data_IF_209329979660
#
_entry.id   IF_209329979660
#
_cell.length_a   1.000
_cell.length_b   1.000
_cell.length_c   1.000
_cell.angle_alpha   90.00
_cell.angle_beta   90.00
_cell.angle_gamma   90.00
#
_symmetry.space_group_name_H-M   'P 1'
#
loop_
_entity.id
_entity.type
_entity.pdbx_description
1 polymer ?
#
# COMPACT_ATOMS: atom_id res chain seq x y z
N UNK A 1 10.81 14.65 21.76
CA UNK A 1 11.19 13.78 20.49
C UNK A 1 9.51 13.91 19.90
N UNK A 2 10.06 14.12 18.87
CA UNK A 2 8.96 13.96 17.80
C UNK A 2 8.19 12.76 17.92
N UNK A 3 6.90 12.67 17.10
CA UNK A 3 6.35 11.02 16.96
C UNK A 3 6.28 10.81 15.81
N UNK A 4 6.03 9.33 15.26
CA UNK A 4 6.21 9.15 14.29
C UNK A 4 5.25 9.13 13.02
N UNK A 5 3.87 9.94 13.10
CA UNK A 5 3.62 10.17 12.38
C UNK A 5 3.64 11.73 12.18
N UNK A 6 4.30 12.78 12.91
CA UNK A 6 4.71 13.70 12.69
C UNK A 6 6.17 14.09 11.65
N UNK A 7 7.00 12.86 12.01
CA UNK A 7 8.09 12.60 10.85
C UNK A 7 7.68 11.88 9.51
N UNK A 8 6.75 11.20 9.84
CA UNK A 8 5.80 10.71 8.41
C UNK A 8 5.41 11.93 7.15
N UNK A 9 5.07 13.01 7.88
CA UNK A 9 3.99 14.33 7.32
C UNK A 9 5.15 14.93 6.82
N UNK A 10 6.42 15.13 7.57
CA UNK A 10 7.51 16.21 7.36
C UNK A 10 7.78 15.36 5.75
N UNK A 11 8.42 14.08 5.50
CA UNK A 11 8.70 13.72 4.79
C UNK A 11 8.29 13.68 3.39
N UNK A 12 6.81 13.39 3.55
CA UNK A 12 6.09 12.71 2.49
C UNK A 12 5.20 13.90 2.02
N UNK A 13 5.05 14.89 2.87
CA UNK A 13 4.25 16.34 2.47
C UNK A 13 2.77 16.13 2.74
N UNK A 14 2.56 15.02 3.24
CA UNK A 14 0.94 14.67 3.21
C UNK A 14 0.28 15.24 4.78
N UNK A 15 -0.84 15.78 5.11
CA UNK A 15 -0.91 15.88 6.51
C UNK A 15 -1.63 14.76 6.71
N UNK A 16 -1.67 14.50 7.71
CA UNK A 16 -2.03 12.76 8.64
C UNK A 16 -3.69 12.98 8.64
N UNK A 17 -4.40 14.20 8.62
CA UNK A 17 -5.57 14.38 7.87
C UNK A 17 -6.22 13.93 6.81
N UNK A 18 -5.57 14.53 5.44
CA UNK A 18 -5.35 14.22 4.40
C UNK A 18 -5.03 12.21 3.91
N UNK A 19 -4.01 11.57 5.06
CA UNK A 19 -3.41 10.43 4.80
C UNK A 19 -4.84 9.69 5.35
N UNK A 20 -5.51 10.29 6.42
CA UNK A 20 -6.98 9.28 6.65
C UNK A 20 -8.27 9.33 6.72
N UNK A 21 -8.42 10.39 5.31
CA UNK A 21 -9.27 10.18 4.25
C UNK A 21 -10.10 9.64 4.02
N UNK A 22 -9.42 8.07 3.73
CA UNK A 22 -10.04 7.21 3.39
C UNK A 22 -10.55 6.88 4.26
N UNK A 23 -10.77 6.88 5.44
CA UNK A 23 -12.12 6.79 6.61
C UNK A 23 -13.56 7.78 6.35
N UNK A 24 -13.31 8.66 6.07
CA UNK A 24 -14.43 9.11 5.79
C UNK A 24 -15.48 8.78 4.40
N UNK A 25 -14.74 7.32 3.95
CA UNK A 25 -16.04 6.25 2.90
C UNK A 25 -15.35 4.72 3.16
N UNK A 26 -16.26 4.29 3.02
CA UNK A 26 -15.93 2.79 3.07
C UNK A 26 -15.70 2.84 1.27
N UNK A 27 -14.41 2.60 1.16
CA UNK A 27 -13.88 2.22 -0.25
C UNK A 27 -13.83 0.95 -0.72
N UNK A 28 -13.90 0.00 0.25
CA UNK A 28 -14.20 -1.48 -0.04
C UNK A 28 -15.81 -1.85 -0.47
N UNK A 29 -16.58 -0.67 0.05
CA UNK A 29 -18.15 -0.88 -0.34
C UNK A 29 -18.30 -0.67 -1.80
N UNK A 30 -17.55 0.93 -2.05
CA UNK A 30 -17.47 1.77 -3.24
C UNK A 30 -16.58 0.49 -4.71
N UNK A 31 -15.80 0.18 -4.25
CA UNK A 31 -14.31 -0.59 -5.31
C UNK A 31 -14.79 -2.04 -5.26
N UNK A 32 -15.22 -2.58 -4.26
CA UNK A 32 -15.27 -3.91 -4.22
C UNK A 32 -13.93 -4.99 -3.95
N UNK A 33 -13.99 -5.93 -3.60
CA UNK A 33 -13.12 -6.73 -3.51
C UNK A 33 -11.93 -7.16 -4.95
N UNK A 34 -12.32 -7.42 -6.27
CA UNK A 34 -11.92 -7.70 -7.17
C UNK A 34 -10.87 -6.44 -7.48
N UNK A 35 -11.19 -5.11 -7.40
CA UNK A 35 -10.39 -4.38 -7.29
C UNK A 35 -9.18 -4.06 -6.77
N UNK A 36 -9.42 -4.55 -5.32
CA UNK A 36 -7.90 -4.45 -4.56
C UNK A 36 -7.35 -5.56 -5.11
N UNK A 37 -7.59 -6.85 -5.54
CA UNK A 37 -7.18 -7.65 -5.98
C UNK A 37 -5.96 -7.28 -7.18
N UNK A 38 -6.91 -6.98 -8.02
CA UNK A 38 -6.62 -6.12 -9.41
C UNK A 38 -5.18 -5.60 -9.04
N UNK A 39 -5.28 -4.46 -7.90
CA UNK A 39 -4.71 -3.33 -7.81
C UNK A 39 -3.40 -3.95 -7.27
N UNK A 40 -3.49 -4.62 -6.37
CA UNK A 40 -1.77 -5.23 -6.04
C UNK A 40 -1.27 -6.14 -6.47
N UNK A 41 -2.07 -7.00 -7.69
CA UNK A 41 -1.89 -8.06 -8.40
C UNK A 41 -0.78 -6.92 -9.79
N UNK A 42 -1.28 -5.77 -10.11
CA UNK A 42 -0.40 -5.38 -11.36
C UNK A 42 0.45 -4.14 -10.21
N UNK A 43 0.42 -3.81 -9.10
CA UNK A 43 1.27 -3.45 -8.17
C UNK A 43 2.71 -4.74 -8.04
N UNK A 44 2.66 -5.84 -7.99
CA UNK A 44 3.55 -6.43 -7.75
C UNK A 44 4.13 -7.19 -8.62
N UNK A 45 3.47 -7.27 -10.15
CA UNK A 45 3.97 -7.12 -11.05
C UNK A 45 4.75 -5.99 -11.57
N UNK A 46 4.47 -4.72 -11.26
CA UNK A 46 6.09 -3.88 -11.54
C UNK A 46 7.05 -4.03 -10.66
N UNK A 47 6.72 -4.69 -9.19
CA UNK A 47 7.71 -4.72 -8.41
C UNK A 47 8.61 -6.05 -8.76
N UNK A 48 8.14 -7.00 -9.12
CA UNK A 48 8.68 -8.20 -9.37
C UNK A 48 9.12 -7.86 -10.57
N UNK A 49 8.80 -6.92 -12.02
CA UNK A 49 9.83 -7.13 -12.75
C UNK A 49 10.70 -5.62 -12.49
N UNK A 50 10.92 -5.27 -11.72
CA UNK A 50 11.79 -4.04 -11.55
C UNK A 50 13.00 -4.06 -12.14
N UNK A 51 13.50 -3.62 -13.08
CA UNK A 51 14.83 -3.37 -13.88
C UNK A 51 15.99 -2.68 -12.53
N UNK A 52 15.69 -2.17 -11.41
CA UNK A 52 16.47 -1.55 -10.29
C UNK A 52 16.63 -2.68 -9.26
N UNK A 53 17.62 -3.51 -9.67
CA UNK A 53 17.80 -4.47 -9.20
C UNK A 53 17.91 -4.31 -7.38
N UNK A 54 18.47 -3.25 -6.75
CA UNK A 54 18.67 -2.76 -5.11
C UNK A 54 16.95 -2.74 -4.46
N UNK A 55 16.24 -2.50 -6.12
CA UNK A 55 14.95 -2.71 -5.03
C UNK A 55 14.05 -3.86 -5.42
N UNK A 56 14.16 -4.68 -6.24
CA UNK A 56 13.61 -5.77 -6.49
C UNK A 56 14.21 -7.18 -5.74
N UNK A 57 15.72 -6.73 -5.47
CA UNK A 57 16.36 -7.87 -4.08
C UNK A 57 15.31 -7.19 -3.11
N UNK A 58 14.74 -6.79 -2.90
CA UNK A 58 14.07 -6.66 -1.44
C UNK A 58 12.98 -7.59 -0.98
N UNK A 59 12.67 -7.81 -1.80
CA UNK A 59 11.39 -8.64 -2.58
C UNK A 59 11.80 -9.84 -2.57
N UNK A 60 13.09 -10.33 -2.67
CA UNK A 60 13.63 -11.63 -3.40
C UNK A 60 13.74 -13.30 -2.40
N UNK A 61 13.08 -12.70 -1.00
CA UNK A 61 12.82 -13.98 -0.10
C UNK A 61 11.17 -13.91 0.40
N UNK A 62 10.87 -13.21 -0.68
CA UNK A 62 9.23 -12.76 -0.59
C UNK A 62 8.79 -13.98 -1.87
N UNK A 63 7.91 -14.76 -1.51
CA UNK A 63 6.84 -15.25 -2.89
C UNK A 63 5.70 -14.17 -3.23
N UNK A 64 5.46 -13.95 -5.13
CA UNK A 64 5.03 -13.08 -5.17
C UNK A 64 3.38 -12.80 -5.00
N UNK A 65 2.95 -14.14 -5.12
CA UNK A 65 1.74 -14.48 -4.58
C UNK A 65 1.22 -14.30 -3.23
N UNK A 66 2.21 -14.58 -2.29
CA UNK A 66 2.07 -14.43 -0.95
C UNK A 66 2.22 -12.99 -0.49
N UNK A 67 2.90 -12.09 -1.18
CA UNK A 67 3.31 -10.83 -1.28
C UNK A 67 1.66 -9.72 -1.47
N UNK A 68 1.24 -10.58 -2.67
CA UNK A 68 0.15 -9.84 -3.22
C UNK A 68 -1.38 -10.23 -2.14
N UNK A 69 -1.60 -11.44 -1.71
CA UNK A 69 -1.88 -11.56 -0.77
C UNK A 69 -2.42 -10.99 0.35
N UNK A 70 -1.03 -10.68 0.70
CA UNK A 70 -0.62 -9.77 2.28
C UNK A 70 -1.25 -8.74 2.13
N UNK A 71 -0.80 -7.52 0.30
CA UNK A 71 -1.41 -6.31 0.37
C UNK A 71 -2.90 -6.15 0.23
N UNK A 72 -3.44 -7.10 -0.48
CA UNK A 72 -4.83 -7.08 -0.70
C UNK A 72 -5.83 -7.19 0.79
N UNK A 73 -5.50 -7.90 1.46
CA UNK A 73 -6.33 -8.33 2.44
C UNK A 73 -5.67 -6.99 3.60
N UNK A 74 -5.06 -6.84 3.64
CA UNK A 74 -4.48 -5.59 4.87
C UNK A 74 -5.32 -4.28 3.90
N UNK A 75 -5.45 -4.04 3.00
CA UNK A 75 -6.36 -3.43 1.96
C UNK A 75 -7.37 -3.18 2.17
N UNK A 76 -8.47 -4.16 1.81
CA UNK A 76 -9.25 -4.94 2.04
C UNK A 76 -10.05 -4.74 3.84
N UNK A 77 -9.01 -5.01 4.93
CA UNK A 77 -9.19 -4.72 6.08
C UNK A 77 -9.40 -3.37 6.54
N UNK A 78 -8.33 -2.57 5.56
CA UNK A 78 -8.12 -1.06 6.34
C UNK A 78 -8.86 -0.49 5.64
N UNK A 79 -9.76 -0.68 4.29
CA UNK A 79 -10.94 -0.14 3.66
C UNK A 79 -12.05 0.27 4.04
N UNK A 80 -12.73 -0.54 4.81
CA UNK A 80 -13.63 -0.52 5.24
C UNK A 80 -14.08 -2.36 5.18
N UNK A 81 -13.47 -2.92 4.49
CA UNK A 81 -14.37 -4.46 4.21
C UNK A 81 -13.74 -5.57 5.50
N UNK A 82 -14.01 -6.59 5.04
CA UNK A 82 -13.47 -7.92 5.76
C UNK A 82 -12.54 -7.99 6.85
N UNK A 83 -12.34 -8.47 7.56
CA UNK A 83 -10.63 -8.40 8.65
C UNK A 83 -9.92 -9.46 7.80
N UNK A 84 -9.46 -9.71 6.38
CA UNK A 84 -8.80 -10.87 6.06
C UNK A 84 -7.86 -10.88 6.56
N UNK A 85 -6.90 -9.82 6.22
CA UNK A 85 -5.36 -9.77 7.21
C UNK A 85 -5.35 -10.26 8.50
N UNK A 86 -6.32 -9.68 9.60
CA UNK A 86 -6.43 -9.75 10.90
C UNK A 86 -6.60 -11.48 11.27
N UNK A 87 -7.75 -11.54 10.87
CA UNK A 87 -8.42 -12.92 10.62
C UNK A 87 -6.94 -14.58 10.04
N UNK A 88 -6.10 -14.06 9.37
CA UNK A 88 -4.92 -15.08 8.69
C UNK A 88 -3.62 -14.52 9.17
N UNK A 89 -3.01 -13.53 9.84
CA UNK A 89 -1.75 -13.38 10.37
C UNK A 89 -1.59 -11.94 11.59
N UNK A 90 -3.03 -11.90 11.93
CA UNK A 90 -3.42 -10.63 13.26
C UNK A 90 -2.55 -9.30 13.17
N UNK A 91 -2.36 -8.66 13.78
CA UNK A 91 -2.23 -7.51 14.23
C UNK A 91 -1.34 -6.91 12.94
N UNK A 92 -1.72 -6.09 11.82
CA UNK A 92 -0.75 -5.50 10.40
C UNK A 92 0.40 -5.33 10.86
N UNK A 93 0.79 -4.56 12.20
CA UNK A 93 1.79 -4.17 12.72
C UNK A 93 2.94 -3.66 11.52
N UNK A 94 2.72 -2.84 10.62
CA UNK A 94 3.93 -2.51 9.34
C UNK A 94 4.72 -2.31 9.85
N UNK A 95 5.40 -1.47 10.77
CA UNK A 95 6.62 -1.33 11.51
C UNK A 95 7.73 -2.74 11.74
N UNK A 96 7.12 -3.33 12.46
CA UNK A 96 7.29 -4.57 12.90
C UNK A 96 7.64 -5.47 11.53
N UNK A 97 6.88 -5.73 10.72
CA UNK A 97 6.96 -6.45 9.80
C UNK A 97 7.90 -5.86 9.02
N UNK A 98 8.08 -4.60 8.34
CA UNK A 98 8.92 -4.27 7.67
C UNK A 98 10.30 -4.52 8.06
N UNK A 99 10.23 -4.51 9.37
CA UNK A 99 11.50 -4.04 10.28
C UNK A 99 12.99 -4.89 9.28
N UNK A 100 12.81 -6.32 8.43
CA UNK A 100 13.88 -6.84 8.18
C UNK A 100 14.14 -6.24 6.81
N UNK A 101 13.47 -5.32 6.06
CA UNK A 101 13.65 -4.67 4.62
C UNK A 101 14.61 -3.36 5.11
N UNK A 102 15.45 -3.11 4.09
CA UNK A 102 15.81 -1.79 4.18
C UNK A 102 14.93 -0.56 3.43
N UNK A 103 13.87 -0.23 4.17
CA UNK A 103 12.78 0.56 3.97
C UNK A 103 13.64 2.09 4.11
N UNK A 104 14.57 2.59 3.04
CA UNK A 104 15.25 3.94 3.35
C UNK A 104 13.94 4.93 2.62
N UNK A 105 14.05 6.34 2.36
CA UNK A 105 13.80 6.99 1.27
C UNK A 105 13.63 6.81 0.05
N UNK A 106 14.43 6.21 -0.62
CA UNK A 106 14.55 6.10 -1.92
C UNK A 106 13.42 4.62 -2.23
N UNK A 107 13.61 4.00 -1.12
CA UNK A 107 12.72 2.46 -1.74
C UNK A 107 11.21 3.14 -1.11
N UNK A 108 10.99 4.14 -0.57
CA UNK A 108 9.63 4.56 -0.41
C UNK A 108 9.31 5.23 -1.89
N UNK A 109 10.05 5.94 -2.02
CA UNK A 109 9.74 6.50 -3.29
C UNK A 109 9.73 5.87 -4.93
N UNK A 110 10.40 4.98 -4.45
CA UNK A 110 10.12 3.51 -5.73
C UNK A 110 8.78 2.28 -5.31
N UNK A 111 8.74 2.56 -4.52
CA UNK A 111 7.24 1.61 -4.05
C UNK A 111 6.25 2.75 -4.64
N UNK A 112 6.21 3.75 -4.05
CA UNK A 112 5.20 4.65 -4.57
C UNK A 112 4.96 5.07 -6.11
N UNK A 113 5.94 4.89 -6.52
CA UNK A 113 6.01 4.97 -8.48
C UNK A 113 5.04 4.12 -8.54
N UNK A 114 5.55 2.46 -8.21
CA UNK A 114 4.85 1.37 -8.67
C UNK A 114 3.37 2.10 -8.32
N UNK A 115 2.91 1.82 -7.13
CA UNK A 115 1.50 2.39 -6.49
C UNK A 115 0.97 3.22 -7.39
N UNK A 116 1.83 4.34 -8.00
CA UNK A 116 0.76 5.30 -8.87
C UNK A 116 1.02 4.59 -10.17
N UNK A 117 1.15 4.28 -10.80
CA UNK A 117 1.49 3.41 -11.61
C UNK A 117 0.00 2.33 -12.30
N UNK A 118 -0.02 1.63 -11.17
CA UNK A 118 -0.93 0.42 -10.45
C UNK A 118 -2.30 1.12 -10.29
N UNK A 119 -2.33 2.30 -9.79
CA UNK A 119 -3.69 3.15 -9.87
C UNK A 119 -3.88 3.82 -10.82
N UNK A 120 -2.91 4.03 -11.48
CA UNK A 120 -3.37 5.01 -12.96
C UNK A 120 -3.69 3.84 -13.77
N UNK A 121 -3.51 2.49 -13.68
CA UNK A 121 -3.57 1.25 -15.06
C UNK A 121 -4.94 0.89 -14.78
N UNK A 122 -5.83 0.87 -12.88
CA UNK A 122 -7.01 0.31 -12.75
C UNK A 122 -8.10 1.08 -12.60
N UNK A 123 -8.58 1.09 -13.62
CA UNK A 123 -10.02 1.80 -14.60
C UNK A 123 -11.31 2.05 -13.67
N UNK A 124 -11.35 0.71 -12.81
CA UNK A 124 -12.43 0.13 -11.44
C UNK A 124 -11.84 1.31 -10.27
N UNK A 125 -11.40 2.56 -10.18
CA UNK A 125 -10.79 3.41 -9.57
C UNK A 125 -10.82 4.65 -9.82
N UNK A 126 -11.87 5.25 -9.25
CA UNK A 126 -12.30 6.65 -9.71
C UNK A 126 -11.63 7.88 -8.97
N UNK A 127 -11.22 8.60 -9.61
CA UNK A 127 -9.70 10.01 -9.80
C UNK A 127 -10.21 10.16 -8.25
N UNK A 128 -11.43 10.52 -7.26
CA UNK A 128 -11.13 10.90 -5.75
C UNK A 128 -10.93 9.81 -4.47
N UNK A 129 -11.02 8.39 -5.69
CA UNK A 129 -10.91 7.53 -4.50
C UNK A 129 -9.01 7.30 -4.60
N UNK A 130 -8.42 7.41 -6.11
CA UNK A 130 -7.27 7.41 -6.05
C UNK A 130 -6.12 8.57 -5.01
N UNK A 131 -6.99 9.64 -5.16
CA UNK A 131 -6.06 10.97 -4.15
C UNK A 131 -6.11 10.35 -2.76
N UNK A 132 -7.44 9.63 -2.30
CA UNK A 132 -7.42 9.32 -1.17
C UNK A 132 -6.37 8.12 -0.48
N UNK A 133 -6.40 7.18 -1.65
CA UNK A 133 -5.80 6.24 -1.65
C UNK A 133 -4.27 6.65 -1.58
N UNK A 134 -3.32 7.09 -2.65
CA UNK A 134 -2.57 7.92 -2.53
C UNK A 134 -1.81 8.84 -1.76
N UNK A 135 -2.84 9.61 -0.88
CA UNK A 135 -2.52 10.25 0.19
C UNK A 135 -1.98 9.39 1.40
N UNK A 136 -3.44 8.17 1.82
CA UNK A 136 -2.81 7.12 2.66
C UNK A 136 -1.50 6.32 2.57
N UNK A 137 -0.72 6.12 1.26
CA UNK A 137 0.26 5.37 0.92
C UNK A 137 1.46 6.32 1.06
N UNK A 138 1.38 7.18 1.07
CA UNK A 138 2.75 8.59 1.07
C UNK A 138 3.41 8.72 2.89
#
# INVERSE_FOLDING_TARGET
>A
MQSLQQKASEWSGVDPSDAFAIDDTNLFEKLGLGTFISLSTNFYNRVYDDDEEWFRSIFANSKKEDAIQNQYEFFVQRMGGPPLYSNRKGHPALIGRHRPFPVTHQAAERWLHHMQQALDGTTDIDTESKIKMMNFFR
#
